data_IF_005624280580
#
_entry.id   IF_005624280580
#
_cell.length_a   1.000
_cell.length_b   1.000
_cell.length_c   1.000
_cell.angle_alpha   90.00
_cell.angle_beta   90.00
_cell.angle_gamma   90.00
#
_symmetry.space_group_name_H-M   'P 1'
#
loop_
_entity.id
_entity.type
_entity.pdbx_description
1 polymer ?
#
# COMPACT_ATOMS: atom_id res chain seq x y z
N UNK A 1 -13.93 -20.57 3.45
CA UNK A 1 -12.95 -20.38 3.47
C UNK A 1 -12.59 -18.67 2.80
N UNK A 2 -13.50 -18.55 1.80
CA UNK A 2 -13.48 -17.38 0.91
C UNK A 2 -13.76 -15.88 1.59
N UNK A 3 -15.16 -15.89 2.37
CA UNK A 3 -15.26 -15.02 3.82
C UNK A 3 -13.94 -14.68 4.42
N UNK A 4 -13.63 -15.91 4.93
CA UNK A 4 -12.38 -15.51 6.05
C UNK A 4 -10.98 -14.98 5.23
N UNK A 5 -10.65 -15.47 4.41
CA UNK A 5 -9.67 -14.44 3.61
C UNK A 5 -9.89 -13.44 3.40
N UNK A 6 -11.52 -13.13 2.89
CA UNK A 6 -11.53 -11.71 2.63
C UNK A 6 -11.54 -10.56 3.99
N UNK A 7 -11.91 -11.14 4.78
CA UNK A 7 -11.83 -10.67 6.10
C UNK A 7 -10.24 -10.16 6.72
N UNK A 8 -9.57 -11.70 6.42
CA UNK A 8 -7.89 -11.23 6.61
C UNK A 8 -7.34 -10.11 5.72
N UNK A 9 -7.60 -10.13 4.53
CA UNK A 9 -7.41 -9.01 3.30
C UNK A 9 -7.42 -7.85 3.92
N UNK A 10 -9.12 -7.52 4.47
CA UNK A 10 -9.28 -5.96 4.68
C UNK A 10 -8.38 -5.90 5.33
N UNK A 11 -8.57 -6.42 6.55
CA UNK A 11 -7.24 -6.56 8.23
C UNK A 11 -6.18 -5.89 7.44
N UNK A 12 -5.23 -6.61 7.05
CA UNK A 12 -4.11 -6.58 6.47
C UNK A 12 -4.00 -5.16 5.55
N UNK A 13 -4.90 -5.35 4.89
CA UNK A 13 -4.74 -4.03 3.93
C UNK A 13 -4.66 -2.75 4.71
N UNK A 14 -5.88 -2.64 5.52
CA UNK A 14 -6.05 -1.54 6.55
C UNK A 14 -5.01 -0.99 7.38
N UNK A 15 -4.61 -2.11 7.71
CA UNK A 15 -3.21 -1.75 9.05
C UNK A 15 -2.01 -1.58 8.44
N UNK A 16 -1.88 -2.00 7.22
CA UNK A 16 -0.59 -1.67 5.97
C UNK A 16 0.12 -0.47 5.81
N UNK A 17 -1.77 0.13 5.28
CA UNK A 17 -1.94 1.39 4.39
C UNK A 17 -1.57 2.16 5.73
N UNK A 18 -2.23 2.48 6.90
CA UNK A 18 -2.10 2.96 8.30
C UNK A 18 -0.75 2.97 8.77
N UNK A 19 -0.28 1.87 8.71
CA UNK A 19 1.75 2.12 9.02
C UNK A 19 2.23 2.64 8.24
N UNK A 20 2.09 2.61 6.93
CA UNK A 20 3.14 3.04 5.98
C UNK A 20 2.64 5.02 5.76
N UNK A 21 1.47 5.32 6.63
CA UNK A 21 1.25 6.84 6.58
C UNK A 21 2.15 7.40 7.45
N UNK A 22 3.69 7.57 7.39
CA UNK A 22 4.58 7.85 8.57
C UNK A 22 5.28 8.81 7.75
N UNK A 23 5.25 9.42 6.57
CA UNK A 23 5.98 10.49 5.63
C UNK A 23 4.86 11.18 4.72
N UNK A 24 5.07 12.21 5.17
CA UNK A 24 4.20 13.27 3.59
C UNK A 24 4.63 12.88 2.52
N UNK A 25 3.23 12.70 1.85
CA UNK A 25 2.86 12.12 0.32
C UNK A 25 3.53 10.39 0.19
N UNK A 26 3.70 9.45 1.12
CA UNK A 26 4.51 8.53 0.49
C UNK A 26 2.78 7.36 0.66
N UNK A 27 2.19 7.33 1.84
CA UNK A 27 0.67 6.24 1.55
C UNK A 27 -0.35 6.55 0.44
N UNK A 28 -0.17 8.22 0.39
CA UNK A 28 -1.35 8.27 -0.42
C UNK A 28 -0.70 8.10 -2.13
N UNK A 29 1.03 8.29 -2.39
CA UNK A 29 1.43 8.11 -3.75
C UNK A 29 1.29 6.68 -3.91
N UNK A 30 1.45 5.73 -3.08
CA UNK A 30 1.90 4.11 -3.24
C UNK A 30 0.48 3.99 -3.25
N UNK A 31 -0.43 4.46 -2.76
CA UNK A 31 -1.93 3.95 -3.37
C UNK A 31 -2.72 4.45 -4.56
N UNK A 32 -2.25 5.40 -4.82
CA UNK A 32 -2.00 6.09 -6.45
C UNK A 32 -1.55 4.68 -7.05
N UNK A 33 -0.57 4.46 -7.20
CA UNK A 33 0.28 3.24 -7.81
C UNK A 33 -0.95 1.82 -8.13
N UNK A 34 -1.13 1.74 -6.59
CA UNK A 34 -1.71 0.43 -6.30
C UNK A 34 -2.68 0.62 -7.12
N UNK A 35 -3.96 1.36 -7.00
CA UNK A 35 -5.04 1.68 -7.43
C UNK A 35 -5.40 1.51 -8.82
N UNK A 36 -4.37 2.40 -9.02
CA UNK A 36 -4.39 2.66 -11.01
C UNK A 36 -3.77 1.30 -11.61
N UNK A 37 -2.63 0.26 -10.82
CA UNK A 37 -2.49 -1.07 -11.37
C UNK A 37 -3.70 -2.07 -11.56
N UNK A 38 -4.48 -1.89 -10.30
CA UNK A 38 -5.59 -2.89 -10.47
C UNK A 38 -6.81 -2.27 -11.46
N UNK A 39 -6.91 -1.31 -11.38
CA UNK A 39 -7.71 -0.71 -12.26
C UNK A 39 -7.69 -1.01 -13.73
N UNK A 40 -6.38 -0.95 -14.34
CA UNK A 40 -5.48 -1.45 -16.19
C UNK A 40 -5.52 -2.42 -15.87
N UNK A 41 -4.92 -3.29 -15.01
CA UNK A 41 -5.03 -4.62 -14.95
C UNK A 41 -6.35 -5.78 -14.98
N UNK A 42 -7.02 -5.15 -14.53
CA UNK A 42 -8.69 -6.26 -14.02
C UNK A 42 -9.81 -4.85 -14.31
N UNK A 43 -9.22 -3.99 -15.42
CA UNK A 43 -10.52 -3.28 -16.41
C UNK A 43 -11.68 -4.21 -16.86
N UNK A 44 -11.62 -5.10 -17.26
CA UNK A 44 -12.83 -5.76 -17.81
C UNK A 44 -13.34 -6.28 -16.39
N UNK A 45 -12.99 -6.74 -15.66
CA UNK A 45 -13.75 -7.93 -14.39
C UNK A 45 -14.24 -6.32 -13.19
N UNK A 46 -13.66 -5.68 -13.64
CA UNK A 46 -13.79 -3.99 -12.87
C UNK A 46 -15.11 -3.17 -13.44
N UNK A 47 -15.38 -3.36 -14.44
CA UNK A 47 -17.01 -2.98 -15.59
C UNK A 47 -16.65 -1.23 -14.60
N UNK A 48 -18.06 -1.31 -14.25
CA UNK A 48 -17.99 0.53 -14.41
C UNK A 48 -17.35 0.76 -12.98
N UNK A 49 -16.64 -0.09 -12.02
CA UNK A 49 -16.00 0.58 -11.05
C UNK A 49 -14.62 1.15 -11.24
N UNK A 50 -14.38 1.16 -13.02
CA UNK A 50 -13.00 1.54 -13.17
C UNK A 50 -13.18 3.12 -13.19
N UNK A 51 -14.54 3.55 -13.41
CA UNK A 51 -14.87 5.08 -13.87
C UNK A 51 -14.84 5.72 -12.12
N UNK A 52 -14.89 5.07 -11.03
CA UNK A 52 -15.14 5.16 -9.98
C UNK A 52 -13.46 5.46 -9.43
N UNK A 53 -12.41 4.19 -9.62
CA UNK A 53 -11.55 4.25 -9.51
C UNK A 53 -10.59 5.29 -9.99
N UNK A 54 -10.45 5.81 -11.29
CA UNK A 54 -10.41 7.07 -11.74
C UNK A 54 -10.64 8.49 -10.99
N UNK A 55 -11.62 8.43 -10.48
CA UNK A 55 -12.13 9.45 -9.61
C UNK A 55 -11.54 9.35 -8.25
N UNK A 56 -11.13 8.33 -7.86
CA UNK A 56 -10.78 8.44 -6.86
C UNK A 56 -9.02 8.60 -6.69
N UNK A 57 -8.52 8.29 -8.20
CA UNK A 57 -7.19 8.18 -7.82
C UNK A 57 -6.81 9.55 -8.12
N UNK A 58 -7.79 10.57 -8.99
CA UNK A 58 -7.86 11.76 -9.43
C UNK A 58 -7.87 12.98 -8.34
N UNK A 59 -8.62 12.24 -7.05
CA UNK A 59 -9.10 12.69 -5.88
C UNK A 59 -7.89 12.85 -4.90
N UNK A 60 -7.06 11.40 -4.82
CA UNK A 60 -5.56 11.16 -4.14
C UNK A 60 -4.57 12.30 -4.41
N UNK A 61 -4.45 12.53 -6.38
CA UNK A 61 -3.78 13.34 -7.00
C UNK A 61 -3.99 14.59 -6.33
N UNK A 62 -4.91 15.36 -6.36
CA UNK A 62 -5.72 16.32 -5.48
C UNK A 62 -4.99 16.30 -4.17
N UNK A 63 -5.11 15.42 -3.41
CA UNK A 63 -5.09 15.59 -1.75
C UNK A 63 -3.37 15.51 -2.12
N UNK A 64 -2.54 14.93 -2.71
CA UNK A 64 -1.45 14.85 -2.36
C UNK A 64 -0.30 15.99 -3.16
N UNK A 65 -1.03 17.04 -3.81
CA UNK A 65 -1.11 18.23 -4.10
C UNK A 65 -0.55 18.95 -2.77
N UNK A 66 -1.57 19.01 -1.99
CA UNK A 66 -1.23 19.59 -0.36
C UNK A 66 -0.10 18.95 0.30
N UNK A 67 -0.38 17.49 0.48
CA UNK A 67 0.15 16.48 1.30
C UNK A 67 2.07 15.93 0.77
N UNK A 68 2.12 16.63 -0.22
CA UNK A 68 3.60 16.61 -0.79
C UNK A 68 4.75 17.87 0.62
N UNK A 69 5.94 17.03 0.66
CA UNK A 69 6.83 17.44 1.44
C UNK A 69 7.08 19.20 1.26
N UNK A 70 7.35 20.24 2.56
CA UNK A 70 6.65 20.09 3.26
C UNK A 70 4.64 20.20 3.47
N UNK A 71 4.63 19.32 3.86
CA UNK A 71 3.05 19.23 3.84
C UNK A 71 2.23 19.99 5.09
N UNK A 72 1.01 20.44 4.14
CA UNK A 72 0.03 21.23 4.41
C UNK A 72 -1.47 20.77 4.76
N UNK A 73 -1.45 19.68 4.47
CA UNK A 73 -2.54 18.49 4.78
C UNK A 73 -2.42 17.36 5.73
N UNK A 74 -2.64 16.54 6.14
CA UNK A 74 -2.69 15.54 6.77
C UNK A 74 -3.85 14.57 6.63
N UNK A 75 -3.42 13.07 6.20
CA UNK A 75 -4.67 12.28 5.85
C UNK A 75 -5.14 11.77 7.24
N UNK A 76 -4.37 11.51 8.27
CA UNK A 76 -4.47 10.78 9.55
C UNK A 76 -5.32 9.19 9.93
N UNK A 77 -5.30 8.56 10.56
CA UNK A 77 -5.52 7.66 10.35
C UNK A 77 -7.06 7.00 9.77
N UNK A 78 -8.00 8.06 10.07
CA UNK A 78 -9.03 7.66 9.28
C UNK A 78 -9.23 7.55 7.62
N UNK A 79 -8.46 8.74 6.74
CA UNK A 79 -7.99 8.68 5.81
C UNK A 79 -7.16 7.23 4.94
N UNK A 80 -6.05 7.18 5.95
CA UNK A 80 -5.38 6.05 5.25
C UNK A 80 -5.53 4.64 6.07
N UNK A 81 -6.23 4.40 7.28
CA UNK A 81 -7.35 3.16 7.00
C UNK A 81 -8.47 3.09 5.92
N UNK A 82 -9.19 4.25 4.90
CA UNK A 82 -10.11 3.97 3.99
C UNK A 82 -9.68 3.71 2.87
N UNK A 83 -8.07 4.16 2.19
CA UNK A 83 -7.48 4.00 1.57
C UNK A 83 -7.22 2.54 1.29
N UNK A 84 -6.77 1.86 2.77
CA UNK A 84 -6.46 0.29 3.00
C UNK A 84 -7.83 -0.79 2.72
N UNK A 85 -8.78 0.27 3.26
CA UNK A 85 -10.27 -0.61 3.13
C UNK A 85 -11.14 -0.73 1.80
N UNK A 86 -10.33 0.86 0.91
CA UNK A 86 -10.65 0.72 -0.62
C UNK A 86 -10.01 0.09 -1.87
N UNK A 87 -8.63 -0.31 -1.74
CA UNK A 87 -7.86 -1.08 -2.38
C UNK A 87 -7.99 -2.52 -1.99
N UNK A 88 -8.36 -3.15 -0.29
CA UNK A 88 -9.19 -4.82 -0.32
C UNK A 88 -10.13 -4.69 -1.23
N UNK A 89 -11.61 -3.59 -1.43
CA UNK A 89 -12.53 -4.09 -1.91
C UNK A 89 -12.16 -4.38 -3.59
N UNK A 90 -11.18 -3.61 -3.94
CA UNK A 90 -11.02 -3.44 -5.52
C UNK A 90 -10.40 -4.70 -5.43
N UNK A 91 -9.21 -5.04 -4.58
CA UNK A 91 -9.05 -6.93 -4.91
C UNK A 91 -9.95 -7.51 -4.99
N UNK A 92 -10.76 -7.83 -3.77
CA UNK A 92 -11.73 -8.50 -3.69
C UNK A 92 -12.79 -8.45 -5.10
N UNK A 93 -12.80 -7.67 -5.75
CA UNK A 93 -14.09 -7.70 -6.73
C UNK A 93 -13.42 -8.14 -8.27
N UNK A 94 -12.05 -8.34 -8.20
CA UNK A 94 -11.53 -9.05 -9.29
C UNK A 94 -11.67 -10.60 -9.09
N UNK A 95 -11.26 -11.03 -9.56
CA UNK A 95 -11.34 -13.03 -9.97
C UNK A 95 -10.52 -13.32 -9.26
N UNK A 96 -9.10 -12.69 -8.94
CA UNK A 96 -7.90 -13.05 -8.18
C UNK A 96 -7.28 -12.07 -7.20
N UNK A 97 -7.91 -12.14 -6.07
CA UNK A 97 -7.97 -11.20 -4.73
C UNK A 97 -6.09 -11.47 -4.56
N UNK A 98 -5.78 -12.39 -5.05
CA UNK A 98 -4.28 -13.08 -4.30
C UNK A 98 -3.07 -11.76 -5.07
N UNK A 99 -3.80 -11.58 -6.04
CA UNK A 99 -2.91 -10.47 -7.04
C UNK A 99 -2.48 -9.03 -6.21
N UNK A 100 -3.32 -9.20 -5.12
CA UNK A 100 -3.20 -7.71 -3.89
C UNK A 100 -1.58 -7.76 -3.53
N UNK A 101 -1.64 -9.30 -3.18
CA UNK A 101 0.21 -9.39 -2.64
C UNK A 101 1.34 -8.76 -3.69
N UNK A 102 1.35 -9.04 -4.88
CA UNK A 102 1.97 -8.89 -6.00
C UNK A 102 2.44 -7.24 -6.46
N UNK A 103 0.41 -6.74 -6.41
CA UNK A 103 0.58 -5.32 -7.14
C UNK A 103 0.68 -4.13 -5.59
N UNK A 104 0.35 -4.47 -4.53
CA UNK A 104 0.89 -3.90 -3.33
C UNK A 104 2.27 -4.22 -2.55
N UNK A 105 2.72 -5.06 -3.12
CA UNK A 105 4.09 -6.04 -2.31
C UNK A 105 5.25 -4.59 -1.48
N UNK A 106 5.25 -3.51 -2.21
CA UNK A 106 6.12 -1.93 -1.87
C UNK A 106 5.26 -1.85 -0.30
N UNK A 107 3.84 -1.49 -0.31
CA UNK A 107 3.03 -0.75 0.41
C UNK A 107 2.77 -2.03 1.71
N UNK A 108 3.05 -3.40 1.65
CA UNK A 108 2.98 -4.77 2.32
C UNK A 108 3.81 -4.50 3.11
N UNK A 109 5.40 -5.01 2.56
CA UNK A 109 6.65 -4.57 3.16
C UNK A 109 6.93 -3.70 3.79
N UNK A 110 6.65 -2.27 3.61
CA UNK A 110 6.91 -0.99 4.45
C UNK A 110 5.81 -0.80 5.75
N UNK A 111 4.61 -1.19 5.14
CA UNK A 111 3.80 -1.27 6.63
C UNK A 111 3.62 -2.72 7.52
N UNK A 112 3.95 -3.49 6.71
CA UNK A 112 3.34 -4.86 7.09
C UNK A 112 4.23 -5.84 8.03
N UNK A 113 5.91 -5.85 7.78
CA UNK A 113 6.91 -6.34 8.51
C UNK A 113 6.57 -5.27 10.04
N UNK A 114 6.30 -4.47 9.97
CA UNK A 114 6.15 -3.71 11.33
C UNK A 114 5.21 -4.88 12.41
N UNK A 115 3.76 -5.06 11.85
CA UNK A 115 3.00 -5.59 12.49
C UNK A 115 3.34 -7.33 12.41
N UNK A 116 4.09 -7.74 11.72
CA UNK A 116 4.69 -8.96 11.47
C UNK A 116 5.76 -9.04 12.96
N UNK A 117 6.73 -7.85 13.11
CA UNK A 117 7.50 -8.20 14.38
C UNK A 117 6.93 -8.08 15.53
N UNK A 118 5.93 -7.11 15.78
CA UNK A 118 5.01 -6.50 16.51
C UNK A 118 4.29 -8.61 17.63
N UNK A 119 3.91 -8.58 16.42
CA UNK A 119 2.64 -10.18 16.18
C UNK A 119 3.58 -10.84 17.13
N UNK A 120 4.93 -11.49 16.15
CA UNK A 120 5.91 -12.40 16.88
C UNK A 120 6.34 -12.12 17.93
N UNK A 121 6.86 -10.62 18.01
CA UNK A 121 7.55 -10.68 19.25
C UNK A 121 6.53 -10.98 20.55
N UNK A 122 5.16 -10.44 21.14
CA UNK A 122 4.36 -10.76 21.50
C UNK A 122 3.07 -11.77 21.58
N UNK A 123 2.94 -12.72 20.79
CA UNK A 123 2.76 -14.03 20.92
C UNK A 123 3.38 -15.00 20.88
N UNK A 124 4.31 -14.93 19.79
CA UNK A 124 5.35 -16.38 19.86
C UNK A 124 6.99 -15.62 20.69
N UNK A 125 6.93 -14.74 21.46
CA UNK A 125 8.68 -14.41 21.78
C UNK A 125 9.61 -14.62 21.21
N UNK A 126 8.76 -14.28 19.57
CA UNK A 126 10.07 -14.10 18.76
C UNK A 126 11.02 -13.26 18.20
N UNK A 127 11.81 -12.64 18.41
CA UNK A 127 12.21 -11.54 17.90
C UNK A 127 13.18 -11.54 16.44
N UNK A 128 12.31 -10.96 15.33
CA UNK A 128 12.58 -10.98 14.40
C UNK A 128 13.14 -9.41 14.24
N UNK A 129 14.37 -8.84 12.49
CA UNK A 129 14.78 -7.79 12.70
C UNK A 129 14.73 -6.75 13.71
N UNK A 130 15.72 -7.36 14.21
CA UNK A 130 16.16 -6.47 15.81
C UNK A 130 16.82 -5.54 15.41
N UNK A 131 17.87 -4.98 14.06
CA UNK A 131 18.53 -4.20 13.73
C UNK A 131 18.44 -3.28 12.61
N UNK A 132 16.26 -3.57 12.29
CA UNK A 132 15.81 -2.72 11.22
C UNK A 132 14.80 -2.52 11.92
N UNK A 133 14.60 -0.83 11.84
CA UNK A 133 13.65 0.04 12.46
C UNK A 133 11.95 -0.34 11.28
N UNK A 134 10.80 -0.56 12.12
CA UNK A 134 9.63 -0.76 11.10
C UNK A 134 8.84 0.12 11.48
N UNK A 135 7.67 0.78 10.34
CA UNK A 135 8.25 0.43 9.06
C UNK A 135 9.74 0.38 8.25
N UNK A 136 9.44 0.26 7.01
CA UNK A 136 10.83 0.48 6.19
C UNK A 136 11.43 1.89 6.13
N UNK A 137 10.22 2.89 5.46
CA UNK A 137 10.30 4.25 5.61
C UNK A 137 11.21 4.93 6.49
N UNK A 138 10.92 4.77 7.80
CA UNK A 138 11.30 5.37 9.17
C UNK A 138 13.22 4.51 9.39
N UNK A 139 13.65 2.95 8.78
CA UNK A 139 14.39 2.97 8.69
C UNK A 139 14.97 3.28 7.67
N UNK A 140 15.10 3.69 6.68
CA UNK A 140 15.48 4.38 5.31
C UNK A 140 15.63 5.64 5.71
N UNK A 141 14.98 6.65 6.81
CA UNK A 141 15.52 7.90 7.29
C UNK A 141 16.23 7.79 8.46
N UNK A 142 16.33 6.54 9.36
CA UNK A 142 16.50 7.47 10.53
C UNK A 142 18.00 6.38 10.54
N UNK A 143 17.94 5.11 9.74
CA UNK A 143 19.27 4.50 9.83
C UNK A 143 20.49 4.64 8.26
N UNK A 144 19.20 4.63 7.41
CA UNK A 144 20.18 5.55 6.23
C UNK A 144 20.34 6.96 5.50
N UNK A 145 19.75 7.95 6.04
CA UNK A 145 19.66 9.22 5.97
C UNK A 145 19.00 9.65 5.14
N UNK A 146 18.32 8.54 4.33
CA UNK A 146 17.44 9.26 3.45
C UNK A 146 16.70 10.42 3.66
N UNK A 147 16.17 11.26 2.98
CA UNK A 147 15.50 12.51 3.00
C UNK A 147 13.79 12.10 2.67
N UNK A 148 12.79 12.35 3.48
CA UNK A 148 11.58 12.43 3.23
C UNK A 148 11.04 12.34 1.38
N UNK A 149 11.32 13.03 0.92
CA UNK A 149 11.36 13.15 -0.64
C UNK A 149 12.19 11.75 -1.13
N UNK A 150 13.43 12.04 -0.90
CA UNK A 150 13.87 10.26 -1.43
C UNK A 150 13.44 9.55 -0.91
N UNK A 151 12.75 9.10 0.18
CA UNK A 151 12.31 7.63 0.59
C UNK A 151 10.52 7.81 -0.38
N UNK A 152 9.69 8.86 -0.57
CA UNK A 152 8.90 8.74 -1.49
C UNK A 152 8.74 8.43 -2.62
N UNK A 153 10.01 9.00 -3.55
CA UNK A 153 10.06 9.00 -4.82
C UNK A 153 11.02 7.76 -5.33
N UNK A 154 11.47 6.56 -4.30
CA UNK A 154 12.27 5.55 -4.51
C UNK A 154 11.70 4.43 -4.21
N UNK A 155 10.46 4.51 -3.10
CA UNK A 155 9.22 3.69 -2.76
C UNK A 155 8.59 4.03 -3.55
N UNK A 156 7.52 4.99 -4.74
CA UNK A 156 6.85 5.10 -5.66
C UNK A 156 7.73 3.88 -6.61
N UNK A 157 8.65 4.51 -7.22
CA UNK A 157 9.75 3.84 -8.32
C UNK A 157 9.68 1.63 -8.17
N UNK A 158 10.13 1.99 -6.82
CA UNK A 158 9.73 0.18 -6.58
C UNK A 158 8.24 -0.39 -6.60
N UNK A 159 7.23 0.46 -6.45
CA UNK A 159 6.02 0.14 -6.20
C UNK A 159 5.77 0.26 -7.88
N UNK A 160 5.78 1.30 -8.75
CA UNK A 160 5.73 0.94 -10.41
C UNK A 160 6.53 0.02 -11.06
N UNK A 161 7.64 -0.58 -10.65
CA UNK A 161 8.53 -1.20 -10.83
C UNK A 161 7.66 -2.87 -10.21
N UNK A 162 7.47 -3.39 -9.03
CA UNK A 162 6.60 -3.94 -8.85
C UNK A 162 5.46 -4.61 -9.62
N UNK A 163 3.87 -3.40 -9.96
CA UNK A 163 2.85 -3.58 -10.40
C UNK A 163 3.54 -3.84 -12.04
N UNK A 164 4.41 -3.65 -12.53
CA UNK A 164 5.16 -3.91 -14.19
C UNK A 164 5.44 -5.01 -14.14
N UNK A 165 5.80 -5.73 -13.00
CA UNK A 165 6.14 -7.33 -12.79
C UNK A 165 4.87 -8.41 -12.59
N UNK A 166 4.10 -7.78 -11.89
CA UNK A 166 3.13 -8.44 -11.47
C UNK A 166 1.72 -8.40 -12.74
N UNK A 167 2.11 -7.29 -13.79
CA UNK A 167 1.39 -7.41 -14.76
C UNK A 167 1.69 -8.26 -15.57
N UNK A 168 2.76 -8.37 -15.75
CA UNK A 168 3.45 -9.51 -17.01
C UNK A 168 3.32 -10.68 -16.21
N UNK A 169 3.16 -11.53 -14.70
CA UNK A 169 2.43 -12.70 -13.92
C UNK A 169 1.47 -13.17 -14.59
N UNK A 170 0.59 -12.06 -14.12
CA UNK A 170 -0.82 -12.10 -14.15
C UNK A 170 -0.98 -12.35 -15.87
N UNK A 171 -0.67 -12.00 -16.29
CA UNK A 171 -1.20 -11.96 -18.18
C UNK A 171 -0.34 -13.19 -18.72
N UNK A 172 0.58 -14.03 -17.65
CA UNK A 172 0.74 -15.14 -18.32
C UNK A 172 0.13 -16.30 -17.34
N UNK A 173 -0.75 -16.12 -16.75
CA UNK A 173 -1.88 -17.27 -16.18
C UNK A 173 -3.18 -17.50 -16.63
#
# INVERSE_FOLDING_TARGET
VYFVLGIILIWVSINVTNCTDGVDGLSGSLCCVVISAFTVIFANELGYYVIADFIFVATLLAYLYFNSNPSSMLMGDAGSRALGFYIAIIAMKTVHPISYILLAIVLIIDGGLGLVKIFLKRFLKISILVNTRTPLHDHARKNKGWSDTQVVFRFIIMQIVAAMIGYIIISLL
#
